data_IF_519722855962
#
_entry.id   IF_519722855962
#
_cell.length_a   1.000
_cell.length_b   1.000
_cell.length_c   1.000
_cell.angle_alpha   90.00
_cell.angle_beta   90.00
_cell.angle_gamma   90.00
#
_symmetry.space_group_name_H-M   'P 1'
#
loop_
_entity.id
_entity.type
_entity.pdbx_description
1 polymer ?
#
# COMPACT_ATOMS: atom_id res chain seq x y z
N UNK A 1 1.95 -5.12 -10.85
CA UNK A 1 2.73 -5.64 -9.62
C UNK A 1 2.07 -4.80 -8.89
N UNK A 2 1.53 -3.79 -8.78
CA UNK A 2 0.88 -3.20 -7.53
C UNK A 2 0.33 -4.11 -6.24
N UNK A 3 -0.65 -4.46 -6.66
CA UNK A 3 -0.83 -5.68 -5.73
C UNK A 3 0.19 -6.48 -4.71
N UNK A 4 1.08 -6.89 -5.81
CA UNK A 4 1.79 -7.71 -5.23
C UNK A 4 3.12 -6.44 -4.05
N UNK A 5 3.28 -5.59 -4.61
CA UNK A 5 4.17 -4.96 -3.97
C UNK A 5 3.44 -4.27 -2.60
N UNK A 6 2.62 -3.78 -2.58
CA UNK A 6 1.57 -3.89 -1.43
C UNK A 6 1.79 -5.01 -0.49
N UNK A 7 1.93 -6.02 -0.52
CA UNK A 7 1.92 -7.15 0.23
C UNK A 7 2.91 -7.21 0.95
N UNK A 8 3.87 -7.33 0.14
CA UNK A 8 5.77 -7.69 0.40
C UNK A 8 6.65 -6.72 0.62
N UNK A 9 6.51 -5.76 0.14
CA UNK A 9 7.43 -4.69 0.54
C UNK A 9 8.16 -4.50 1.51
N UNK A 10 6.89 -4.74 2.82
CA UNK A 10 7.36 -4.44 3.95
C UNK A 10 8.02 -5.32 5.18
N UNK A 11 7.66 -6.89 4.37
CA UNK A 11 8.38 -8.09 4.81
C UNK A 11 9.40 -8.04 4.76
N UNK A 12 9.87 -9.32 5.93
CA UNK A 12 11.36 -8.95 5.94
C UNK A 12 12.15 -9.80 4.50
N UNK A 13 13.25 -8.57 3.93
CA UNK A 13 13.83 -9.11 3.11
C UNK A 13 14.38 -10.36 3.28
N UNK A 14 14.65 -11.35 3.77
CA UNK A 14 15.13 -12.54 4.24
C UNK A 14 14.12 -13.52 3.21
N UNK A 15 12.99 -13.26 3.36
CA UNK A 15 11.85 -13.79 3.10
C UNK A 15 11.64 -13.67 1.77
N UNK A 16 12.62 -12.50 0.87
CA UNK A 16 12.32 -13.02 -0.84
C UNK A 16 14.10 -13.02 -1.35
N UNK A 17 14.70 -13.86 -1.02
CA UNK A 17 15.80 -14.20 -0.84
C UNK A 17 15.70 -14.75 -2.47
N UNK A 18 16.36 -14.33 -3.68
CA UNK A 18 16.87 -15.26 -4.68
C UNK A 18 17.26 -16.21 -4.68
N UNK A 19 16.48 -17.59 -4.91
CA UNK A 19 17.50 -18.69 -5.58
C UNK A 19 18.76 -19.21 -6.22
N UNK A 20 18.50 -18.11 -6.80
CA UNK A 20 19.37 -18.11 -7.91
C UNK A 20 20.17 -17.16 -8.12
N UNK A 21 20.65 -16.12 -9.11
CA UNK A 21 21.97 -15.70 -9.56
C UNK A 21 21.32 -13.79 -8.92
N UNK A 22 20.25 -13.84 -8.32
CA UNK A 22 19.45 -12.60 -8.21
C UNK A 22 18.82 -11.82 -9.42
N UNK A 23 19.05 -12.19 -10.77
CA UNK A 23 19.16 -11.61 -11.77
C UNK A 23 18.13 -11.89 -12.73
N UNK A 24 16.76 -12.72 -12.09
CA UNK A 24 16.01 -13.61 -12.98
C UNK A 24 14.94 -12.42 -13.53
N UNK A 25 14.58 -12.93 -15.16
CA UNK A 25 14.16 -12.23 -15.78
C UNK A 25 12.55 -12.00 -15.52
N UNK A 26 11.96 -10.55 -15.53
CA UNK A 26 10.59 -10.58 -14.67
C UNK A 26 9.50 -10.64 -15.37
N UNK A 27 9.15 -11.06 -16.48
CA UNK A 27 8.23 -10.79 -17.30
C UNK A 27 6.64 -10.89 -16.75
N UNK A 28 5.78 -10.91 -18.13
CA UNK A 28 4.45 -11.39 -17.46
C UNK A 28 3.94 -12.87 -17.45
N UNK A 29 4.54 -13.74 -17.45
CA UNK A 29 5.01 -15.51 -17.73
C UNK A 29 5.62 -15.63 -16.35
N UNK A 30 6.95 -14.95 -16.33
CA UNK A 30 8.24 -15.19 -15.09
C UNK A 30 7.76 -14.99 -13.85
N UNK A 31 6.91 -13.28 -13.97
CA UNK A 31 7.09 -12.96 -12.38
C UNK A 31 6.56 -13.54 -11.54
N UNK A 32 5.96 -14.92 -11.61
CA UNK A 32 5.72 -15.49 -10.18
C UNK A 32 6.68 -16.68 -10.34
N UNK A 33 7.81 -16.70 -10.77
CA UNK A 33 9.12 -17.33 -10.56
C UNK A 33 9.58 -17.19 -9.27
N UNK A 34 10.18 -15.88 -9.32
CA UNK A 34 10.62 -15.51 -7.91
C UNK A 34 10.25 -13.63 -7.56
N UNK A 35 9.82 -13.96 -6.29
CA UNK A 35 9.38 -12.64 -5.81
C UNK A 35 10.58 -12.17 -5.29
N UNK A 36 12.17 -12.61 -5.03
CA UNK A 36 12.73 -11.26 -4.81
C UNK A 36 13.42 -10.36 -5.89
N UNK A 37 13.53 -11.01 -7.30
CA UNK A 37 13.86 -10.28 -8.11
C UNK A 37 12.37 -9.56 -8.79
N UNK A 38 11.23 -10.05 -8.39
CA UNK A 38 10.48 -9.46 -8.69
C UNK A 38 10.40 -7.96 -7.65
N UNK A 39 10.48 -7.95 -6.67
CA UNK A 39 10.29 -7.23 -5.75
C UNK A 39 11.67 -5.96 -6.17
N UNK A 40 12.70 -6.33 -6.12
CA UNK A 40 14.03 -5.76 -6.69
C UNK A 40 13.28 -4.82 -7.95
N UNK A 41 12.82 -4.97 -9.33
CA UNK A 41 12.55 -4.97 -10.28
C UNK A 41 11.03 -3.91 -9.66
N UNK A 42 9.95 -3.86 -8.53
CA UNK A 42 9.10 -2.79 -8.29
C UNK A 42 10.11 -1.32 -8.00
N UNK A 43 10.73 -2.04 -7.02
CA UNK A 43 11.87 -0.73 -6.74
C UNK A 43 12.45 -0.19 -7.64
N UNK A 44 13.10 -0.93 -8.68
CA UNK A 44 13.83 -0.08 -9.78
C UNK A 44 13.27 0.89 -10.59
N UNK A 45 12.22 0.07 -10.57
CA UNK A 45 10.76 0.90 -11.40
C UNK A 45 10.15 1.72 -10.78
N UNK A 46 10.53 2.18 -9.53
CA UNK A 46 9.81 3.71 -9.21
C UNK A 46 8.68 3.18 -7.69
N UNK A 47 8.48 2.14 -7.26
CA UNK A 47 7.47 1.85 -6.24
C UNK A 47 8.67 1.73 -4.79
N UNK A 48 7.90 2.96 -4.20
CA UNK A 48 8.95 3.47 -2.76
C UNK A 48 7.73 2.66 -1.69
N UNK A 49 8.37 2.75 -0.77
CA UNK A 49 7.85 1.68 0.37
C UNK A 49 7.41 2.72 1.06
N UNK A 50 7.49 4.51 1.23
CA UNK A 50 7.16 5.42 2.24
C UNK A 50 5.38 5.69 2.02
N UNK A 51 4.36 5.08 1.05
CA UNK A 51 3.38 5.25 0.88
C UNK A 51 2.66 3.96 1.43
N UNK A 52 3.58 3.47 2.32
CA UNK A 52 2.65 1.91 2.47
C UNK A 52 2.40 2.00 4.22
N UNK A 53 1.06 1.71 4.83
CA UNK A 53 1.12 1.32 5.84
C UNK A 53 1.95 0.46 6.30
N UNK A 54 2.85 0.37 8.08
CA UNK A 54 3.12 -0.53 8.68
C UNK A 54 1.82 -1.32 9.42
N UNK A 55 2.67 -2.37 10.19
CA UNK A 55 1.65 -3.35 10.44
C UNK A 55 0.96 -2.54 11.93
N UNK A 56 1.59 -1.84 12.58
CA UNK A 56 1.49 -0.69 13.27
C UNK A 56 0.32 0.07 13.17
N UNK A 57 0.98 0.99 12.01
CA UNK A 57 0.00 2.25 11.17
C UNK A 57 -1.44 1.36 10.93
N UNK A 58 -1.37 0.03 10.68
CA UNK A 58 -2.80 -0.77 10.23
C UNK A 58 -3.21 -1.03 11.09
N UNK A 59 -3.03 -1.48 12.42
CA UNK A 59 -3.43 -1.89 13.99
C UNK A 59 -4.33 -0.87 14.57
N UNK A 60 -3.34 0.81 14.47
CA UNK A 60 -3.80 1.69 14.72
C UNK A 60 -5.20 2.04 14.07
N UNK A 61 -5.11 2.14 12.69
CA UNK A 61 -5.84 2.35 11.79
C UNK A 61 -7.47 1.49 12.22
N UNK A 62 -7.45 0.41 12.48
CA UNK A 62 -8.47 -0.61 12.72
C UNK A 62 -9.37 -0.08 14.11
N UNK A 63 -8.33 -0.47 15.25
CA UNK A 63 -8.43 0.57 15.97
C UNK A 63 -9.97 1.76 16.09
N UNK A 64 -9.13 2.44 15.30
CA UNK A 64 -9.57 4.02 15.38
C UNK A 64 -11.26 3.80 14.40
N UNK A 65 -10.95 2.60 13.79
CA UNK A 65 -12.17 1.99 12.70
C UNK A 65 -13.33 1.68 13.55
N UNK A 66 -13.08 0.85 14.34
CA UNK A 66 -13.78 0.05 15.37
C UNK A 66 -14.35 1.34 17.24
N UNK A 67 -13.38 2.03 17.45
CA UNK A 67 -13.91 2.87 18.14
C UNK A 67 -15.15 3.88 17.38
N UNK A 68 -14.84 4.62 16.05
CA UNK A 68 -15.74 5.03 15.31
C UNK A 68 -17.37 4.02 14.94
N UNK A 69 -17.17 3.11 15.15
CA UNK A 69 -18.08 2.24 15.16
C UNK A 69 -19.17 1.89 16.24
N UNK A 70 -18.24 1.98 17.04
CA UNK A 70 -18.88 1.70 18.48
C UNK A 70 -19.72 3.57 18.84
N UNK A 71 -18.79 4.03 18.93
CA UNK A 71 -19.30 5.94 18.42
C UNK A 71 -20.44 5.75 17.93
N UNK A 72 -20.77 5.16 16.64
CA UNK A 72 -22.16 5.51 15.85
C UNK A 72 -23.37 4.62 16.22
N UNK A 73 -22.83 3.43 17.02
CA UNK A 73 -23.91 2.58 17.77
C UNK A 73 -24.62 3.14 18.76
N UNK A 74 -24.10 4.17 19.66
CA UNK A 74 -23.92 4.45 20.52
C UNK A 74 -24.65 5.90 20.81
N UNK A 75 -24.58 6.58 19.63
CA UNK A 75 -25.31 7.79 19.06
C UNK A 75 -26.78 7.21 18.17
N UNK A 76 -26.99 6.18 17.99
CA UNK A 76 -28.30 5.71 17.04
C UNK A 76 -29.40 5.37 18.20
N UNK A 77 -29.33 5.58 19.92
CA UNK A 77 -30.15 5.94 20.33
C UNK A 77 -30.65 6.97 20.88
N UNK A 78 -30.46 8.16 20.32
CA UNK A 78 -30.86 9.63 20.19
C UNK A 78 -30.72 10.02 19.02
N UNK A 79 -32.14 9.93 17.74
CA UNK A 79 -31.91 10.98 16.87
C UNK A 79 -31.61 12.07 17.07
N UNK A 80 -30.61 12.70 16.06
CA UNK A 80 -30.54 13.74 14.90
C UNK A 80 -29.51 13.68 14.72
N UNK A 81 -29.38 13.99 13.36
CA UNK A 81 -28.36 14.26 12.13
C UNK A 81 -26.78 14.63 12.41
N UNK A 82 -25.74 14.14 12.12
CA UNK A 82 -24.48 15.00 12.36
C UNK A 82 -23.72 14.11 11.27
N UNK A 83 -23.50 15.46 10.27
CA UNK A 83 -22.58 15.03 9.03
C UNK A 83 -21.01 15.15 9.85
N UNK A 84 -20.28 13.91 9.88
CA UNK A 84 -19.18 14.16 9.59
C UNK A 84 -18.52 14.57 8.59
N UNK A 85 -18.33 15.66 8.23
CA UNK A 85 -17.25 16.16 7.88
C UNK A 85 -15.39 16.07 8.06
N UNK A 86 -14.97 14.91 7.55
CA UNK A 86 -13.58 14.59 7.81
C UNK A 86 -12.82 15.38 6.44
N UNK A 87 -12.15 16.04 7.28
CA UNK A 87 -11.31 17.00 6.41
C UNK A 87 -10.48 16.31 5.43
N UNK A 88 -10.71 16.54 4.28
CA UNK A 88 -10.03 16.27 2.73
C UNK A 88 -8.56 16.95 2.52
N UNK A 89 -7.69 16.59 3.57
CA UNK A 89 -6.48 16.85 3.13
C UNK A 89 -5.72 15.75 3.55
N UNK A 90 -5.94 14.61 2.37
CA UNK A 90 -4.88 13.81 1.57
C UNK A 90 -5.28 13.67 0.06
N UNK A 91 -5.62 13.93 -0.49
CA UNK A 91 -5.95 13.97 -1.88
C UNK A 91 -5.44 15.11 -2.94
N UNK A 92 -4.28 15.39 -3.32
CA UNK A 92 -3.66 15.76 -4.63
C UNK A 92 -2.62 16.96 -4.33
N UNK A 93 -1.20 16.22 -4.79
CA UNK A 93 -0.70 17.12 -5.65
C UNK A 93 -0.60 16.53 -6.83
N UNK A 94 -1.13 17.11 -7.89
CA UNK A 94 -0.78 17.26 -9.25
C UNK A 94 0.14 16.17 -10.05
N UNK A 95 -0.57 15.88 -11.56
CA UNK A 95 0.74 14.90 -12.04
C UNK A 95 1.78 15.72 -12.84
N UNK A 96 3.01 15.03 -12.99
CA UNK A 96 4.07 15.71 -13.55
C UNK A 96 3.97 15.01 -15.54
N UNK A 97 4.16 15.87 -16.15
CA UNK A 97 3.84 15.68 -17.73
C UNK A 97 4.77 14.60 -17.76
N UNK A 98 4.51 14.08 -18.97
CA UNK A 98 5.22 12.68 -20.10
C UNK A 98 6.04 13.74 -20.65
N UNK A 99 7.45 13.45 -20.76
CA UNK A 99 7.97 14.37 -22.04
C UNK A 99 8.37 12.87 -22.83
N UNK A 100 7.62 13.19 -23.64
CA UNK A 100 8.17 12.20 -25.13
C UNK A 100 9.75 13.17 -25.43
N UNK A 101 10.79 12.68 -25.53
CA UNK A 101 12.08 12.72 -26.73
C UNK A 101 12.04 12.03 -27.60
N UNK A 102 12.12 12.38 -28.73
CA UNK A 102 12.50 11.43 -29.88
C UNK A 102 13.87 11.12 -29.91
#
# INVERSE_FOLDING_TARGET
CKAFFRRNALKDPKTFQCRRSSDCDVTLESRRRCAGCRLQKCLQNGMTRDRLLTSEQKAIKLRQIEENRNSTLKINSNNDKLSVKIDPEIIEEKPQKIIFKN
#
